data_IF_125826816651
#
_entry.id   IF_125826816651
#
_cell.length_a   1.000
_cell.length_b   1.000
_cell.length_c   1.000
_cell.angle_alpha   90.00
_cell.angle_beta   90.00
_cell.angle_gamma   90.00
#
_symmetry.space_group_name_H-M   'P 1'
#
loop_
_entity.id
_entity.type
_entity.pdbx_description
1 polymer ?
#
# COMPACT_ATOMS: atom_id res chain seq x y z
N UNK A 1 -20.01 -10.77 -9.50
CA UNK A 1 -19.08 -9.78 -8.86
C UNK A 1 -17.76 -9.38 -9.56
N UNK A 2 -17.22 -10.60 -9.26
CA UNK A 2 -15.28 -10.75 -9.81
C UNK A 2 -15.56 -9.95 -11.23
N UNK A 3 -16.03 -10.59 -12.57
CA UNK A 3 -16.41 -10.01 -13.66
C UNK A 3 -16.55 -8.91 -14.18
N UNK A 4 -17.69 -8.31 -13.35
CA UNK A 4 -17.81 -6.94 -13.35
C UNK A 4 -16.68 -5.59 -12.83
N UNK A 5 -15.99 -6.22 -12.04
CA UNK A 5 -15.01 -5.42 -10.91
C UNK A 5 -13.70 -5.68 -12.61
N UNK A 6 -13.56 -6.83 -13.20
CA UNK A 6 -12.66 -6.91 -14.13
C UNK A 6 -12.59 -5.48 -15.68
N UNK A 7 -14.05 -5.90 -15.78
CA UNK A 7 -14.37 -5.07 -16.72
C UNK A 7 -14.26 -3.71 -16.75
N UNK A 8 -14.45 -3.00 -15.44
CA UNK A 8 -14.65 -1.74 -15.38
C UNK A 8 -13.03 -1.46 -15.04
N UNK A 9 -12.23 -1.80 -14.41
CA UNK A 9 -10.77 -1.92 -14.25
C UNK A 9 -10.30 -1.73 -16.08
N UNK A 10 -10.64 -2.78 -16.72
CA UNK A 10 -9.96 -2.70 -18.24
C UNK A 10 -10.29 -1.74 -18.76
N UNK A 11 -12.11 -0.80 -18.68
CA UNK A 11 -12.26 0.19 -19.64
C UNK A 11 -11.67 1.82 -18.85
N UNK A 12 -11.45 1.50 -17.39
CA UNK A 12 -11.55 2.80 -16.83
C UNK A 12 -10.22 3.10 -16.59
N UNK A 13 -8.82 2.14 -17.07
CA UNK A 13 -6.94 2.59 -17.05
C UNK A 13 -6.92 1.49 -17.81
N UNK A 14 -4.84 1.89 -18.48
CA UNK A 14 -3.84 1.56 -19.36
C UNK A 14 -3.09 1.37 -19.06
N UNK A 15 -2.39 0.32 -19.85
CA UNK A 15 -1.46 -0.09 -19.85
C UNK A 15 -0.74 -0.59 -18.56
N UNK A 16 0.50 -0.60 -18.11
CA UNK A 16 1.15 -1.49 -17.06
C UNK A 16 0.56 -0.98 -15.98
N UNK A 17 -0.41 0.11 -15.61
CA UNK A 17 -0.99 -0.04 -14.64
C UNK A 17 -2.57 -0.43 -14.30
N UNK A 18 -2.94 -0.93 -15.47
CA UNK A 18 -4.66 -1.80 -15.32
C UNK A 18 -4.07 -3.29 -15.23
N UNK A 19 -2.81 -3.54 -15.66
CA UNK A 19 -2.07 -4.82 -16.26
C UNK A 19 -2.00 -5.35 -14.62
N UNK A 20 -1.19 -4.50 -13.67
CA UNK A 20 -1.44 -4.79 -12.43
C UNK A 20 -2.32 -4.80 -11.60
N UNK A 21 -3.44 -3.66 -11.68
CA UNK A 21 -4.14 -3.92 -10.63
C UNK A 21 -5.12 -5.40 -11.37
N UNK A 22 -5.44 -5.42 -12.64
CA UNK A 22 -6.03 -6.87 -13.03
C UNK A 22 -5.02 -8.51 -12.31
N UNK A 23 -4.15 -7.96 -12.05
CA UNK A 23 -3.16 -9.39 -11.31
C UNK A 23 -3.61 -9.37 -9.98
N UNK A 24 -3.86 -7.99 -9.57
CA UNK A 24 -4.07 -7.74 -7.59
C UNK A 24 -5.64 -8.19 -8.16
N UNK A 25 -6.31 -8.24 -8.87
CA UNK A 25 -8.30 -8.17 -8.31
C UNK A 25 -8.12 -9.55 -8.24
N UNK A 26 -7.01 -10.37 -9.55
CA UNK A 26 -7.60 -12.01 -9.17
C UNK A 26 -7.50 -12.45 -8.18
N UNK A 27 -6.92 -11.74 -6.96
CA UNK A 27 -6.84 -12.35 -5.60
C UNK A 27 -5.89 -13.68 -5.42
N UNK A 28 -4.92 -14.05 -6.44
CA UNK A 28 -4.19 -15.33 -6.10
C UNK A 28 -2.61 -15.26 -5.95
N UNK A 29 -2.54 -14.58 -5.15
CA UNK A 29 -1.20 -14.26 -4.29
C UNK A 29 -0.85 -16.01 -3.82
N UNK A 30 0.53 -16.37 -3.78
CA UNK A 30 0.85 -17.34 -3.22
C UNK A 30 0.76 -17.48 -1.78
N UNK A 31 0.81 -18.37 -1.14
CA UNK A 31 0.64 -18.63 0.08
C UNK A 31 1.95 -19.42 0.90
N UNK A 32 2.36 -19.57 1.38
CA UNK A 32 3.68 -20.85 1.89
C UNK A 32 4.80 -19.76 2.64
N UNK A 33 6.49 -20.26 2.93
CA UNK A 33 7.57 -20.40 3.25
C UNK A 33 8.39 -19.53 2.30
N UNK A 34 9.14 -18.50 2.58
CA UNK A 34 9.69 -17.70 1.95
C UNK A 34 11.13 -18.82 1.25
N UNK A 35 11.73 -18.67 -0.13
CA UNK A 35 12.79 -19.68 -0.94
C UNK A 35 13.83 -18.65 -0.75
N UNK A 36 14.74 -18.43 -0.19
CA UNK A 36 16.25 -18.24 -0.15
C UNK A 36 16.72 -17.86 -1.50
N UNK A 37 16.67 -19.00 -2.18
CA UNK A 37 17.62 -19.01 -4.00
C UNK A 37 16.51 -18.08 -4.61
N UNK A 38 15.24 -18.18 -4.13
CA UNK A 38 14.32 -17.68 -5.37
C UNK A 38 14.21 -16.51 -4.70
N UNK A 39 13.96 -15.66 -3.62
CA UNK A 39 14.18 -14.58 -3.01
C UNK A 39 15.83 -13.83 -3.58
N UNK A 40 16.82 -14.08 -4.00
CA UNK A 40 18.06 -13.93 -4.07
C UNK A 40 17.71 -13.46 -5.80
N UNK A 41 17.01 -14.55 -6.95
CA UNK A 41 16.43 -14.41 -7.75
C UNK A 41 15.61 -12.90 -8.58
N UNK A 42 14.57 -13.46 -7.56
CA UNK A 42 13.64 -12.36 -7.94
C UNK A 42 14.22 -10.74 -7.41
N UNK A 43 14.76 -10.95 -6.23
CA UNK A 43 15.52 -9.08 -6.17
C UNK A 43 16.43 -9.29 -7.23
N UNK A 44 17.15 -9.39 -7.97
CA UNK A 44 17.93 -9.33 -9.22
C UNK A 44 17.01 -9.09 -10.11
N UNK A 45 15.97 -9.44 -10.53
CA UNK A 45 14.86 -8.99 -11.91
C UNK A 45 14.28 -8.02 -11.21
N UNK A 46 13.88 -7.87 -10.02
CA UNK A 46 13.26 -6.07 -9.57
C UNK A 46 14.44 -5.08 -9.76
N UNK A 47 15.51 -5.63 -9.86
CA UNK A 47 16.86 -4.76 -9.72
C UNK A 47 16.82 -4.22 -11.15
N UNK A 48 16.85 -5.35 -12.27
CA UNK A 48 17.17 -5.31 -13.53
C UNK A 48 16.09 -4.47 -14.04
N UNK A 49 15.07 -4.68 -13.57
CA UNK A 49 13.46 -4.08 -13.95
C UNK A 49 13.05 -2.61 -13.94
N UNK A 50 14.21 -1.43 -12.79
CA UNK A 50 14.53 -0.48 -12.17
C UNK A 50 16.00 -0.07 -13.32
N UNK A 51 16.61 -0.96 -14.06
CA UNK A 51 17.86 -0.27 -14.80
C UNK A 51 17.11 -0.02 -15.84
N UNK A 52 16.28 -1.61 -16.19
CA UNK A 52 15.94 -1.14 -18.27
C UNK A 52 14.68 -0.47 -18.16
N UNK A 53 13.95 -0.86 -17.20
CA UNK A 53 12.47 -0.26 -17.86
C UNK A 53 11.98 0.04 -18.71
N UNK A 54 12.17 -1.50 -19.87
CA UNK A 54 11.52 -1.99 -20.54
C UNK A 54 10.17 -2.64 -20.08
N UNK A 55 9.24 -2.46 -21.37
CA UNK A 55 7.86 -3.48 -20.95
C UNK A 55 7.56 -5.09 -20.58
N UNK A 56 8.71 -5.69 -20.93
CA UNK A 56 9.23 -6.78 -20.40
C UNK A 56 9.52 -6.86 -19.12
N UNK A 57 10.55 -5.84 -19.11
CA UNK A 57 10.64 -6.15 -17.18
C UNK A 57 9.62 -5.55 -16.52
N UNK A 58 8.87 -4.70 -16.67
CA UNK A 58 7.92 -4.23 -15.94
C UNK A 58 7.10 -5.50 -15.79
N UNK A 59 6.56 -5.95 -16.99
CA UNK A 59 5.54 -7.30 -16.38
C UNK A 59 6.53 -8.32 -15.59
N UNK A 60 7.74 -8.40 -15.52
CA UNK A 60 8.13 -9.20 -14.70
C UNK A 60 8.23 -9.00 -13.07
N UNK A 61 8.35 -7.40 -12.55
CA UNK A 61 8.26 -7.03 -12.08
C UNK A 61 7.15 -6.63 -11.15
N UNK A 62 6.00 -6.73 -12.22
CA UNK A 62 4.67 -7.13 -11.46
C UNK A 62 4.22 -8.34 -11.26
N UNK A 63 4.47 -8.97 -12.05
CA UNK A 63 4.62 -10.57 -11.66
C UNK A 63 5.30 -10.92 -10.00
N UNK A 64 6.49 -10.63 -9.95
CA UNK A 64 6.51 -10.78 -8.37
C UNK A 64 5.58 -10.15 -7.66
N UNK A 65 5.67 -8.89 -7.83
CA UNK A 65 5.03 -8.23 -6.97
C UNK A 65 3.19 -8.79 -6.23
N UNK A 66 3.04 -8.55 -7.36
CA UNK A 66 1.40 -8.92 -7.30
C UNK A 66 0.99 -10.83 -6.92
N UNK A 67 2.26 -11.65 -7.09
CA UNK A 67 1.79 -13.14 -7.13
C UNK A 67 2.58 -13.53 -6.07
N UNK A 68 3.64 -13.37 -5.08
CA UNK A 68 5.02 -14.15 -4.59
C UNK A 68 3.84 -14.01 -3.45
N UNK A 69 4.51 -14.45 -2.10
CA UNK A 69 3.60 -14.62 -0.64
C UNK A 69 4.46 -13.65 0.32
N UNK A 70 3.71 -12.93 0.85
CA UNK A 70 4.41 -11.92 1.77
C UNK A 70 5.55 -12.43 2.42
N UNK A 71 5.88 -13.53 2.71
CA UNK A 71 7.07 -14.00 3.12
C UNK A 71 7.91 -13.76 2.37
N UNK A 72 7.93 -14.46 0.94
CA UNK A 72 8.88 -13.88 -0.07
C UNK A 72 9.25 -12.48 -0.72
N UNK A 73 7.91 -12.36 -0.59
CA UNK A 73 8.47 -10.85 -1.02
C UNK A 73 9.28 -9.66 0.20
N UNK A 74 8.90 -10.37 1.54
CA UNK A 74 9.62 -9.40 2.38
C UNK A 74 11.28 -9.89 2.35
N UNK A 75 11.58 -11.33 1.73
CA UNK A 75 12.82 -11.69 1.51
C UNK A 75 13.92 -10.61 0.78
N UNK A 76 12.44 -10.99 -0.70
CA UNK A 76 13.08 -10.32 -1.36
C UNK A 76 13.44 -8.54 -1.50
N UNK A 77 12.88 -7.86 -0.62
CA UNK A 77 13.23 -6.56 -0.50
C UNK A 77 14.65 -6.46 0.14
N UNK A 78 14.63 -7.32 1.31
CA UNK A 78 16.00 -7.43 1.94
C UNK A 78 17.16 -7.96 0.61
N UNK A 79 17.22 -8.47 0.14
CA UNK A 79 18.05 -9.08 -1.04
C UNK A 79 18.35 -7.99 -2.05
N UNK A 80 16.78 -7.29 -2.53
CA UNK A 80 17.35 -6.06 -3.11
C UNK A 80 17.96 -5.07 -3.04
N UNK A 81 17.72 -4.85 -1.39
CA UNK A 81 18.82 -3.44 -0.75
C UNK A 81 19.94 -4.22 -0.67
N UNK A 82 20.42 -5.76 -0.50
CA UNK A 82 21.62 -6.26 -0.33
C UNK A 82 22.32 -5.97 -2.30
N UNK A 83 22.03 -6.20 -3.24
CA UNK A 83 22.23 -6.20 -4.20
C UNK A 83 22.23 -4.83 -4.90
N UNK A 84 21.64 -3.66 -4.71
CA UNK A 84 21.70 -2.82 -5.26
C UNK A 84 21.78 -2.09 -4.65
N UNK A 85 21.74 -1.50 -2.82
CA UNK A 85 22.62 -0.68 -2.16
C UNK A 85 21.39 0.28 -1.94
N UNK A 86 19.80 0.23 -2.23
CA UNK A 86 18.80 0.94 -2.20
C UNK A 86 17.50 0.20 -1.94
N UNK A 87 16.88 0.94 -1.13
CA UNK A 87 15.83 0.69 -0.47
C UNK A 87 14.65 0.96 -2.19
N UNK A 88 13.83 -0.37 -2.33
CA UNK A 88 13.34 -1.04 -3.28
C UNK A 88 12.24 0.36 -3.44
N UNK A 89 11.68 0.98 -2.57
CA UNK A 89 10.71 2.27 -2.61
C UNK A 89 11.34 3.24 -3.49
N UNK A 90 12.79 3.81 -3.15
CA UNK A 90 13.48 4.51 -3.60
C UNK A 90 13.87 3.96 -5.10
N UNK A 91 14.27 2.82 -5.04
CA UNK A 91 14.64 2.72 -6.42
C UNK A 91 12.96 2.86 -7.47
N UNK A 92 12.36 2.13 -6.91
CA UNK A 92 10.85 2.69 -7.88
C UNK A 92 10.67 4.18 -8.21
N UNK A 93 10.54 5.02 -6.92
CA UNK A 93 10.50 6.33 -7.48
C UNK A 93 11.41 7.09 -8.11
N UNK A 94 12.71 6.81 -8.50
CA UNK A 94 13.60 7.25 -9.05
C UNK A 94 13.35 6.34 -10.86
N UNK A 95 12.59 5.31 -11.00
CA UNK A 95 12.96 4.43 -12.00
C UNK A 95 11.13 4.59 -12.79
N UNK A 96 10.67 4.92 -12.26
CA UNK A 96 9.13 5.03 -12.53
C UNK A 96 8.07 6.46 -12.55
N UNK A 97 7.34 7.02 -13.02
CA UNK A 97 6.59 7.95 -12.34
C UNK A 97 4.77 7.47 -12.88
N UNK A 98 4.47 8.56 -12.41
CA UNK A 98 2.68 8.09 -12.41
C UNK A 98 2.06 7.14 -11.64
N UNK A 99 0.82 6.71 -12.32
CA UNK A 99 -0.04 5.62 -11.70
C UNK A 99 0.79 4.28 -11.47
N UNK A 100 1.29 4.16 -12.40
CA UNK A 100 1.77 2.39 -12.24
C UNK A 100 3.09 2.90 -10.80
N UNK A 101 3.76 3.82 -10.66
CA UNK A 101 4.95 3.89 -9.97
C UNK A 101 4.15 3.68 -8.34
N UNK A 102 3.23 4.81 -8.36
CA UNK A 102 2.38 4.82 -7.51
C UNK A 102 1.83 4.09 -6.51
N UNK A 103 1.42 2.56 -7.85
CA UNK A 103 0.89 1.69 -7.29
C UNK A 103 1.71 0.58 -6.83
N UNK A 104 2.72 0.42 -7.49
CA UNK A 104 3.96 -0.50 -7.41
C UNK A 104 4.50 0.00 -5.72
N UNK A 105 4.56 0.99 -5.13
CA UNK A 105 5.25 1.72 -4.02
C UNK A 105 3.91 1.11 -3.24
N UNK A 106 3.05 1.59 -3.39
CA UNK A 106 1.65 0.90 -2.85
C UNK A 106 1.82 -0.31 -2.11
N UNK A 107 1.81 -1.17 -3.08
CA UNK A 107 1.89 -2.88 -2.79
C UNK A 107 3.08 -3.06 -2.06
N UNK A 108 4.27 -2.88 -2.39
CA UNK A 108 5.36 -2.52 -1.31
C UNK A 108 5.13 -2.38 -0.04
N UNK A 109 4.69 -0.98 0.42
CA UNK A 109 4.52 -0.60 1.67
C UNK A 109 3.33 -1.60 2.30
N UNK A 110 2.27 -1.83 1.86
CA UNK A 110 1.59 -2.72 1.86
C UNK A 110 2.48 -4.65 2.78
N UNK A 111 3.17 -4.49 1.88
CA UNK A 111 3.53 -5.89 2.15
C UNK A 111 4.89 -5.83 3.23
N UNK A 112 4.84 -4.46 3.27
CA UNK A 112 6.22 -4.11 4.67
C UNK A 112 5.58 -3.62 5.81
N UNK A 113 4.28 -3.11 5.72
CA UNK A 113 3.31 -2.41 6.87
C UNK A 113 2.10 -1.74 6.62
N UNK A 114 0.79 -2.72 6.56
CA UNK A 114 -0.20 -2.55 5.67
C UNK A 114 -0.77 -1.27 6.80
N UNK A 115 -1.03 -1.86 8.33
CA UNK A 115 -1.22 -0.62 9.13
C UNK A 115 -0.61 0.84 9.20
N UNK A 116 1.02 0.76 8.68
CA UNK A 116 1.68 2.14 8.62
C UNK A 116 1.17 2.89 6.92
N UNK A 117 1.27 1.92 5.76
CA UNK A 117 0.87 2.25 4.89
C UNK A 117 -0.79 3.22 5.27
N UNK A 118 -1.96 2.60 5.66
CA UNK A 118 -2.82 3.51 6.20
C UNK A 118 -2.46 4.60 6.79
N UNK A 119 -1.99 4.17 7.94
CA UNK A 119 -1.59 5.44 8.81
C UNK A 119 -1.03 6.72 8.11
N UNK A 120 -0.26 6.74 6.90
CA UNK A 120 0.37 7.36 6.19
C UNK A 120 -0.66 7.92 4.78
N UNK A 121 -1.52 6.67 4.59
CA UNK A 121 -2.57 7.29 3.85
C UNK A 121 -3.67 8.32 4.48
N UNK A 122 -3.87 8.25 5.57
CA UNK A 122 -4.74 9.11 6.62
C UNK A 122 -4.04 10.31 6.91
N UNK A 123 -3.10 10.43 6.98
CA UNK A 123 -2.03 11.87 7.29
C UNK A 123 -2.00 12.25 6.50
N UNK A 124 -1.65 11.75 4.83
CA UNK A 124 -2.15 12.79 3.74
C UNK A 124 -3.22 12.98 3.08
N UNK A 125 -4.25 12.58 3.65
CA UNK A 125 -5.88 13.06 3.30
C UNK A 125 -6.02 13.95 4.54
N UNK A 126 -5.52 14.09 5.42
CA UNK A 126 -5.73 15.63 6.46
C UNK A 126 -5.17 16.58 6.20
N UNK A 127 -3.72 16.08 6.34
CA UNK A 127 -3.30 17.32 6.10
C UNK A 127 -2.47 17.98 4.89
N UNK A 128 -2.37 17.59 4.33
CA UNK A 128 -1.37 17.25 2.94
C UNK A 128 -2.64 17.58 2.05
N UNK A 129 -4.00 17.20 1.28
CA UNK A 129 -5.31 17.19 0.87
C UNK A 129 -6.31 18.35 1.64
N UNK A 130 -5.94 18.89 2.52
CA UNK A 130 -7.49 19.78 3.39
C UNK A 130 -8.18 19.32 3.75
N UNK A 131 -8.28 18.32 4.06
CA UNK A 131 -9.17 16.81 5.25
C UNK A 131 -9.81 16.58 4.18
N UNK A 132 -9.19 15.55 3.09
CA UNK A 132 -10.02 14.75 2.08
C UNK A 132 -10.93 13.27 2.47
N UNK A 133 -12.15 13.99 2.47
CA UNK A 133 -13.38 13.60 3.33
C UNK A 133 -13.58 11.76 2.77
N UNK A 134 -13.44 11.71 1.42
CA UNK A 134 -13.79 10.26 0.79
C UNK A 134 -12.70 9.15 0.81
N UNK A 135 -11.19 9.59 1.56
CA UNK A 135 -10.13 9.55 1.78
C UNK A 135 -10.15 8.44 3.27
N UNK A 136 -10.95 9.32 4.27
CA UNK A 136 -11.13 9.70 5.38
C UNK A 136 -11.98 8.18 5.91
N UNK A 137 -13.14 8.79 5.22
CA UNK A 137 -14.44 8.14 5.27
C UNK A 137 -14.29 6.31 4.70
N UNK A 138 -13.13 6.35 3.93
CA UNK A 138 -12.74 5.14 3.20
C UNK A 138 -12.25 4.03 4.24
N UNK A 139 -10.92 4.42 4.49
CA UNK A 139 -10.51 4.12 5.64
C UNK A 139 -10.86 4.02 6.67
N UNK A 140 -11.23 4.56 7.42
CA UNK A 140 -12.05 4.27 8.76
C UNK A 140 -12.87 3.54 8.54
N UNK A 141 -13.88 3.24 7.50
CA UNK A 141 -14.77 2.32 7.46
C UNK A 141 -14.30 1.21 7.50
N UNK A 142 -13.33 0.58 6.63
CA UNK A 142 -13.09 -0.74 5.85
C UNK A 142 -11.98 -1.10 6.82
N UNK A 143 -11.73 -0.07 7.76
CA UNK A 143 -10.86 -0.72 8.60
C UNK A 143 -11.01 -1.02 9.99
N UNK A 144 -12.09 -0.63 10.37
CA UNK A 144 -12.59 -0.25 11.93
C UNK A 144 -12.39 -1.63 12.79
N UNK A 145 -12.94 -2.96 11.88
CA UNK A 145 -12.99 -4.01 12.63
C UNK A 145 -12.01 -5.03 12.37
N UNK A 146 -10.42 -4.19 11.56
CA UNK A 146 -9.78 -5.04 10.72
C UNK A 146 -8.41 -4.67 11.45
N UNK A 147 -7.81 -3.27 11.21
CA UNK A 147 -6.71 -3.48 12.29
C UNK A 147 -6.19 -1.74 12.53
N UNK A 148 -7.46 -0.94 12.63
CA UNK A 148 -8.02 0.43 12.64
C UNK A 148 -7.25 0.75 14.58
N UNK A 149 -6.70 -0.29 15.35
CA UNK A 149 -6.42 -0.09 16.51
C UNK A 149 -4.67 -0.34 16.45
N UNK A 150 -4.37 -0.49 15.05
CA UNK A 150 -2.24 -0.77 15.11
C UNK A 150 -2.24 0.45 13.89
N UNK A 151 -3.24 0.89 13.28
CA UNK A 151 -2.98 2.20 12.34
C UNK A 151 -3.29 3.55 13.26
N UNK A 152 -4.19 3.40 14.18
CA UNK A 152 -3.89 4.83 15.15
C UNK A 152 -2.77 4.52 15.47
N UNK A 153 -1.82 3.07 16.56
CA UNK A 153 -0.60 2.80 16.73
C UNK A 153 0.54 3.93 16.01
N UNK A 154 0.64 3.30 14.47
CA UNK A 154 1.44 3.77 13.67
C UNK A 154 1.36 5.01 13.70
N UNK A 155 0.33 5.49 13.27
CA UNK A 155 0.04 6.93 13.16
C UNK A 155 0.69 7.93 13.95
N UNK A 156 0.14 7.60 15.72
CA UNK A 156 0.72 8.16 16.63
C UNK A 156 2.57 8.04 16.93
N UNK A 157 2.58 7.13 16.62
CA UNK A 157 4.76 6.76 16.49
C UNK A 157 4.97 7.59 15.47
N UNK A 158 4.57 8.02 14.35
CA UNK A 158 5.05 8.50 13.26
C UNK A 158 4.95 9.66 13.20
N UNK A 159 3.51 10.62 13.78
CA UNK A 159 3.28 12.08 13.42
C UNK A 159 3.57 12.82 14.87
N UNK A 160 3.71 11.98 15.96
CA UNK A 160 3.34 12.28 17.34
C UNK A 160 2.27 12.58 17.73
N UNK A 161 1.31 13.04 17.04
CA UNK A 161 -0.35 13.47 17.25
C UNK A 161 -1.04 11.78 16.92
N UNK A 162 -2.15 11.80 17.42
CA UNK A 162 -3.23 10.54 17.38
C UNK A 162 -4.09 10.92 16.33
N UNK A 163 -3.81 9.76 15.76
CA UNK A 163 -5.28 10.33 14.65
C UNK A 163 -5.94 10.97 14.99
N UNK A 164 -7.00 10.53 16.63
CA UNK A 164 -8.51 10.81 17.06
C UNK A 164 -7.81 12.72 17.44
N UNK A 165 -7.08 12.83 17.45
CA UNK A 165 -6.76 14.29 17.49
C UNK A 165 -6.89 15.30 16.19
N UNK A 166 -6.46 15.14 15.43
CA UNK A 166 -6.41 15.65 14.11
C UNK A 166 -7.93 15.38 13.56
N UNK A 167 -8.71 14.30 13.67
CA UNK A 167 -9.71 14.27 13.08
C UNK A 167 -10.47 15.16 14.22
N UNK A 168 -10.18 15.05 15.04
CA UNK A 168 -11.23 16.47 16.48
C UNK A 168 -10.68 18.07 15.73
N UNK A 169 -9.66 17.79 15.40
CA UNK A 169 -9.12 19.52 14.82
C UNK A 169 -9.42 20.04 13.75
N UNK A 170 -9.70 18.95 12.93
CA UNK A 170 -9.86 19.45 10.97
C UNK A 170 -11.28 19.22 10.86
N UNK A 171 -12.36 18.14 11.56
CA UNK A 171 -13.45 17.80 11.30
C UNK A 171 -14.68 19.12 12.25
N UNK A 172 -15.66 18.91 12.06
CA UNK A 172 -16.44 19.41 13.10
C UNK A 172 -18.02 18.84 13.24
N UNK A 173 -18.71 19.13 13.98
CA UNK A 173 -20.21 18.51 14.13
C UNK A 173 -20.40 17.12 14.30
N UNK A 174 -21.70 16.62 13.53
CA UNK A 174 -21.83 15.58 13.51
C UNK A 174 -21.19 14.38 13.17
N UNK A 175 -20.85 15.30 11.61
CA UNK A 175 -19.15 14.18 10.98
C UNK A 175 -18.18 14.36 11.71
N UNK A 176 -17.73 14.95 12.61
CA UNK A 176 -16.37 14.95 13.33
C UNK A 176 -17.05 13.64 14.68
N UNK A 177 -18.60 13.79 14.86
CA UNK A 177 -18.51 12.83 16.11
C UNK A 177 -18.68 11.83 15.56
N UNK A 178 -19.40 11.48 14.41
CA UNK A 178 -19.21 10.28 13.57
C UNK A 178 -17.83 9.10 13.29
N UNK A 179 -16.92 10.34 13.15
CA UNK A 179 -15.65 9.74 12.46
C UNK A 179 -14.79 9.49 13.63
N UNK A 180 -14.92 10.38 14.93
CA UNK A 180 -14.47 9.87 16.75
C UNK A 180 -14.96 9.08 17.04
N UNK A 181 -16.27 8.65 16.53
CA UNK A 181 -17.00 7.24 17.42
C UNK A 181 -16.22 6.27 16.77
N UNK A 182 -15.73 6.11 15.44
CA UNK A 182 -15.31 5.03 14.52
C UNK A 182 -13.72 4.96 14.95
N UNK A 183 -13.27 6.10 15.16
CA UNK A 183 -11.55 5.87 15.50
C UNK A 183 -11.52 5.40 16.84
N UNK A 184 -12.52 5.52 17.66
CA UNK A 184 -12.31 5.16 19.18
C UNK A 184 -12.74 3.59 18.99
N UNK A 185 -13.32 3.22 18.25
CA UNK A 185 -13.74 1.83 18.78
C UNK A 185 -14.23 1.44 19.88
N UNK A 186 -14.23 -0.03 20.58
CA UNK A 186 -14.23 0.58 21.92
C UNK A 186 -13.69 0.22 22.63
N UNK A 187 -12.58 1.15 22.71
CA UNK A 187 -11.32 1.47 23.81
C UNK A 187 -11.55 2.45 24.47
N UNK A 188 -12.11 2.52 25.80
CA UNK A 188 -11.98 3.34 26.41
C UNK A 188 -10.70 4.16 26.86
N UNK A 189 -9.76 3.95 26.18
CA UNK A 189 -8.86 4.83 26.30
C UNK A 189 -8.30 6.02 25.56
N UNK A 190 -8.81 7.80 26.00
CA UNK A 190 -8.68 8.94 25.20
C UNK A 190 -7.01 9.39 25.10
#
# INVERSE_FOLDING_TARGET
MFKYISNYIYSETSGHFRDTLMNLAQGTREEGYADPAMGAQDAMILWEACQQKTGEHKNMMQMILCNKSYQQLWMVFQEFQNISGQDIVDAINECYDGYFQELLVAIVLCVRDKPSYFAYRLYNAIHEYGFHNKTVIRILIARSEIDLMNIRRRYKERYGKSLFHDIKHFASGHYETALLAICAGDAEDY
#
